data_IF_391214124988
#
_entry.id   IF_391214124988
#
_cell.length_a   1.000
_cell.length_b   1.000
_cell.length_c   1.000
_cell.angle_alpha   90.00
_cell.angle_beta   90.00
_cell.angle_gamma   90.00
#
_symmetry.space_group_name_H-M   'P 1'
#
loop_
_entity.id
_entity.type
_entity.pdbx_description
1 polymer ?
#
# COMPACT_ATOMS: atom_id res chain seq x y z
N UNK A 1 1.81 -14.63 14.89
CA UNK A 1 3.29 -13.81 15.78
C UNK A 1 3.61 -12.37 15.57
N UNK A 2 2.91 -11.97 16.32
CA UNK A 2 2.92 -10.40 16.84
C UNK A 2 4.40 -9.91 16.19
N UNK A 3 4.51 -8.60 15.93
CA UNK A 3 5.47 -8.20 15.00
C UNK A 3 6.65 -7.68 15.66
N UNK A 4 6.64 -7.46 17.16
CA UNK A 4 7.83 -7.42 18.35
C UNK A 4 8.56 -9.03 18.47
N UNK A 5 7.78 -10.24 18.29
CA UNK A 5 8.49 -11.31 18.27
C UNK A 5 9.29 -11.37 16.66
N UNK A 6 8.70 -11.11 15.59
CA UNK A 6 9.63 -10.69 14.52
C UNK A 6 10.81 -10.17 14.50
N UNK A 7 10.78 -8.95 15.32
CA UNK A 7 11.94 -8.21 15.52
C UNK A 7 13.20 -9.05 15.82
N UNK A 8 12.98 -9.41 17.79
CA UNK A 8 13.88 -10.29 17.97
C UNK A 8 14.19 -11.46 16.91
N UNK A 9 13.56 -11.94 16.37
CA UNK A 9 14.17 -13.23 15.53
C UNK A 9 15.05 -12.62 14.76
N UNK A 10 14.58 -11.70 14.05
CA UNK A 10 15.93 -10.88 13.08
C UNK A 10 16.79 -11.01 13.77
N UNK A 11 17.08 -9.98 14.77
CA UNK A 11 18.48 -9.36 15.64
C UNK A 11 18.96 -10.45 16.39
N UNK A 12 18.43 -12.14 16.28
CA UNK A 12 19.03 -13.32 17.24
C UNK A 12 19.69 -13.83 15.72
N UNK A 13 19.28 -14.08 14.66
CA UNK A 13 20.02 -14.27 13.51
C UNK A 13 20.78 -13.77 12.73
N UNK A 14 20.68 -12.13 13.09
CA UNK A 14 21.50 -11.54 12.35
C UNK A 14 23.04 -11.26 13.50
N UNK A 15 22.71 -12.06 14.58
CA UNK A 15 24.26 -10.99 15.81
C UNK A 15 24.84 -12.61 15.28
N UNK A 16 23.74 -14.11 15.12
CA UNK A 16 24.94 -14.82 14.85
C UNK A 16 25.59 -15.29 13.78
N UNK A 17 24.98 -14.81 12.47
CA UNK A 17 25.79 -14.53 11.48
C UNK A 17 27.08 -13.79 11.22
N UNK A 18 26.49 -12.33 11.90
CA UNK A 18 28.06 -11.28 11.81
C UNK A 18 28.87 -12.26 13.07
N UNK A 19 28.61 -12.88 13.93
CA UNK A 19 29.84 -13.82 14.87
C UNK A 19 30.34 -14.71 13.76
N UNK A 20 29.98 -15.44 13.08
CA UNK A 20 30.18 -16.81 12.02
C UNK A 20 31.33 -16.38 10.61
N UNK A 21 30.47 -15.17 10.00
CA UNK A 21 31.40 -14.60 8.90
C UNK A 21 31.32 -12.67 9.00
N UNK A 22 32.57 -13.29 8.98
CA UNK A 22 33.17 -11.94 8.75
C UNK A 22 32.85 -10.70 7.35
N UNK A 23 32.43 -11.04 6.77
CA UNK A 23 31.83 -10.94 5.51
C UNK A 23 30.38 -10.22 5.61
N UNK A 24 29.66 -10.50 6.80
CA UNK A 24 28.13 -10.19 6.67
C UNK A 24 28.17 -9.45 7.12
N UNK A 25 27.00 -8.51 6.42
CA UNK A 25 26.68 -7.13 6.76
C UNK A 25 25.46 -7.47 7.05
N UNK A 26 25.14 -6.61 7.97
CA UNK A 26 22.99 -6.97 8.63
C UNK A 26 22.66 -5.42 7.68
N UNK A 27 21.49 -5.19 7.51
CA UNK A 27 20.73 -4.16 7.48
C UNK A 27 20.89 -2.90 6.36
N UNK A 28 21.97 -3.66 5.54
CA UNK A 28 21.98 -2.71 3.96
C UNK A 28 20.57 -2.07 3.51
N UNK A 29 21.17 -0.58 3.23
CA UNK A 29 20.55 0.14 2.68
C UNK A 29 20.82 0.32 1.55
N UNK A 30 19.55 0.30 0.79
CA UNK A 30 19.55 0.27 -0.70
C UNK A 30 19.18 1.78 -1.13
N UNK A 31 19.41 2.62 -1.96
CA UNK A 31 18.43 3.77 -2.74
C UNK A 31 18.52 4.12 -4.05
N UNK A 32 18.09 3.50 -5.25
CA UNK A 32 17.97 3.58 -6.54
C UNK A 32 16.93 4.48 -7.30
N UNK A 33 17.42 5.60 -7.90
CA UNK A 33 16.87 6.64 -8.26
C UNK A 33 15.91 6.05 -9.37
N UNK A 34 14.61 6.01 -9.62
CA UNK A 34 13.29 5.27 -10.67
C UNK A 34 12.63 6.83 -11.63
N UNK A 35 11.93 6.46 -12.43
CA UNK A 35 11.30 7.16 -12.97
C UNK A 35 9.24 5.99 -12.47
N UNK A 36 8.62 7.39 -11.93
CA UNK A 36 7.66 6.66 -11.88
C UNK A 36 6.33 8.03 -12.09
N UNK A 37 5.81 7.47 -12.87
CA UNK A 37 4.27 9.05 -13.43
C UNK A 37 5.08 9.72 -14.16
N UNK A 38 5.87 9.58 -14.56
CA UNK A 38 7.17 10.81 -15.56
C UNK A 38 7.79 11.79 -14.33
N UNK A 39 7.93 11.03 -13.23
CA UNK A 39 8.49 11.86 -11.92
C UNK A 39 9.92 11.10 -11.47
N UNK A 40 10.73 11.85 -11.14
CA UNK A 40 11.98 11.13 -10.40
C UNK A 40 11.85 11.41 -9.13
N UNK A 41 11.60 9.80 -8.74
CA UNK A 41 11.28 8.96 -7.72
C UNK A 41 12.79 8.46 -6.89
N UNK A 42 12.94 8.12 -5.75
CA UNK A 42 13.49 7.14 -5.22
C UNK A 42 13.33 5.78 -4.38
N UNK A 43 13.46 4.16 -5.19
CA UNK A 43 13.13 3.58 -4.60
C UNK A 43 14.08 3.04 -3.15
N UNK A 44 13.29 2.74 -2.22
CA UNK A 44 14.60 2.43 -1.10
C UNK A 44 14.28 1.14 -0.57
N UNK A 45 14.93 0.48 -0.43
CA UNK A 45 14.71 -0.72 0.37
C UNK A 45 16.05 -1.00 1.88
N UNK A 46 15.83 -1.88 2.16
CA UNK A 46 16.92 -2.47 3.47
C UNK A 46 17.26 -4.18 3.27
N UNK A 47 17.86 -4.52 2.83
CA UNK A 47 18.13 -6.23 3.02
C UNK A 47 19.08 -6.50 3.94
N UNK A 48 18.33 -7.54 4.95
CA UNK A 48 18.14 -8.38 6.16
C UNK A 48 19.60 -8.61 6.03
N UNK A 49 20.31 -9.30 5.51
CA UNK A 49 21.47 -9.81 5.42
C UNK A 49 21.82 -9.66 3.88
N UNK A 50 23.87 -9.13 3.89
CA UNK A 50 24.41 -9.44 2.42
C UNK A 50 25.99 -10.22 3.33
N UNK A 51 25.74 -10.90 2.36
CA UNK A 51 27.90 -11.56 2.44
C UNK A 51 28.08 -11.82 1.00
N UNK A 52 28.69 -12.63 1.11
CA UNK A 52 30.16 -13.21 -0.13
C UNK A 52 29.68 -14.93 -0.18
N UNK A 53 29.58 -15.82 -0.48
CA UNK A 53 30.05 -17.04 -0.83
C UNK A 53 31.37 -17.10 -0.75
N UNK A 54 31.93 -18.70 -0.36
CA UNK A 54 33.60 -18.97 -0.85
C UNK A 54 34.04 -18.38 -2.08
N UNK A 55 32.96 -18.77 -3.09
CA UNK A 55 33.96 -18.14 -4.49
C UNK A 55 33.20 -16.46 -4.78
N UNK A 56 33.29 -15.85 -3.66
CA UNK A 56 33.27 -14.64 -3.82
C UNK A 56 31.90 -13.91 -4.12
N UNK A 57 30.69 -14.44 -4.95
CA UNK A 57 29.33 -14.40 -5.19
C UNK A 57 28.67 -13.60 -4.21
N UNK A 58 28.14 -12.38 -4.09
CA UNK A 58 26.96 -11.99 -3.56
C UNK A 58 26.17 -12.97 -3.14
N UNK A 59 25.65 -12.79 -2.06
CA UNK A 59 24.84 -13.30 -0.99
C UNK A 59 23.86 -12.65 -0.63
N UNK A 60 22.63 -12.35 -0.74
CA UNK A 60 21.40 -11.71 -0.62
C UNK A 60 20.13 -12.64 0.41
N UNK A 61 20.63 -12.49 1.85
CA UNK A 61 19.84 -12.81 2.82
C UNK A 61 18.12 -11.79 3.18
N UNK A 62 17.07 -12.56 3.00
CA UNK A 62 16.09 -12.17 3.68
C UNK A 62 15.09 -12.89 4.67
N UNK A 63 15.05 -12.72 5.78
CA UNK A 63 14.98 -13.64 6.82
C UNK A 63 12.96 -13.69 7.11
N UNK A 64 12.76 -14.22 7.03
CA UNK A 64 11.29 -14.63 7.15
C UNK A 64 10.30 -15.53 8.32
N UNK A 65 9.98 -14.63 9.65
CA UNK A 65 9.71 -15.45 10.60
C UNK A 65 8.35 -16.13 9.98
N UNK A 66 8.40 -17.98 10.67
CA UNK A 66 7.73 -18.69 10.45
C UNK A 66 7.31 -19.63 12.08
N UNK A 67 6.62 -20.36 12.14
CA UNK A 67 6.09 -20.88 13.45
C UNK A 67 6.79 -22.51 13.19
N UNK A 68 6.41 -23.01 11.84
CA UNK A 68 6.97 -24.28 11.29
C UNK A 68 8.13 -24.16 9.98
N UNK A 69 8.75 -25.13 9.28
CA UNK A 69 9.33 -24.79 8.20
C UNK A 69 8.30 -24.81 7.36
N UNK A 70 8.63 -24.09 6.06
CA UNK A 70 8.02 -24.14 4.74
C UNK A 70 8.04 -25.17 3.70
N UNK A 71 7.07 -25.71 3.32
CA UNK A 71 7.20 -26.72 2.19
C UNK A 71 7.37 -26.00 1.05
N UNK A 72 6.78 -24.74 0.60
CA UNK A 72 7.70 -24.63 -0.52
C UNK A 72 7.85 -22.38 0.23
N UNK A 73 8.41 -22.10 -0.74
CA UNK A 73 8.18 -20.47 -1.01
C UNK A 73 7.16 -19.71 -1.88
N UNK A 74 7.25 -18.51 -0.34
CA UNK A 74 6.34 -18.11 -0.79
C UNK A 74 6.65 -16.70 -2.47
N UNK A 75 5.82 -16.81 -3.11
CA UNK A 75 6.25 -16.05 -4.40
C UNK A 75 6.30 -14.45 -3.92
N UNK A 76 5.63 -13.91 -2.53
CA UNK A 76 5.91 -12.36 -2.18
C UNK A 76 7.59 -12.24 -1.41
N UNK A 77 7.63 -13.39 -1.10
CA UNK A 77 9.19 -13.25 0.11
C UNK A 77 10.33 -13.58 -1.18
N UNK A 78 10.22 -14.50 -2.29
CA UNK A 78 10.90 -14.44 -3.35
C UNK A 78 11.10 -13.27 -4.08
N UNK A 79 9.85 -12.63 -4.66
CA UNK A 79 10.12 -11.57 -5.01
C UNK A 79 10.61 -10.20 -3.98
N UNK A 80 10.32 -9.87 -3.04
CA UNK A 80 10.73 -9.30 -2.65
C UNK A 80 12.74 -9.40 -2.47
N UNK A 81 13.72 -10.80 -2.49
CA UNK A 81 14.64 -10.64 -2.52
C UNK A 81 14.94 -10.83 -4.23
N UNK A 82 14.44 -11.16 -4.62
CA UNK A 82 14.64 -10.40 -6.18
C UNK A 82 14.89 -8.74 -6.64
N UNK A 83 13.73 -8.63 -6.15
CA UNK A 83 13.94 -6.82 -6.02
C UNK A 83 14.69 -6.37 -5.25
N UNK A 84 15.86 -6.38 -4.04
CA UNK A 84 16.90 -6.55 -3.47
C UNK A 84 18.20 -6.61 -4.53
N UNK A 85 18.08 -8.21 -5.30
CA UNK A 85 18.99 -8.33 -6.17
C UNK A 85 19.11 -7.29 -7.76
N UNK A 86 18.14 -7.32 -7.78
CA UNK A 86 17.78 -5.73 -9.37
C UNK A 86 18.44 -4.48 -8.68
N UNK A 87 17.86 -3.98 -7.26
CA UNK A 87 18.74 -3.13 -7.22
C UNK A 87 20.04 -3.18 -7.09
N UNK A 88 20.16 -4.04 -6.48
CA UNK A 88 21.82 -4.40 -5.79
C UNK A 88 22.63 -4.41 -7.53
N UNK A 89 22.18 -5.23 -8.53
CA UNK A 89 23.40 -5.14 -9.96
C UNK A 89 22.64 -3.87 -10.42
N UNK A 90 21.41 -2.96 -10.12
CA UNK A 90 21.57 -1.72 -10.98
C UNK A 90 22.71 -0.55 -10.70
N UNK A 91 22.39 -1.07 -9.29
CA UNK A 91 23.49 -0.16 -8.22
C UNK A 91 25.13 -0.40 -8.19
N UNK A 92 25.78 -1.51 -8.90
CA UNK A 92 27.46 -1.69 -8.88
C UNK A 92 27.10 -3.06 -10.09
N UNK A 93 27.86 -2.25 -11.46
CA UNK A 93 28.33 -2.92 -12.35
C UNK A 93 28.78 -4.15 -12.27
N UNK A 94 29.90 -3.93 -11.38
CA UNK A 94 30.68 -5.35 -11.57
C UNK A 94 29.94 -6.62 -10.93
N UNK A 95 28.94 -6.55 -10.31
CA UNK A 95 28.38 -7.58 -10.12
C UNK A 95 27.31 -8.56 -11.42
N UNK A 96 27.54 -9.54 -11.32
CA UNK A 96 27.28 -10.52 -12.40
C UNK A 96 26.60 -11.46 -12.15
N UNK A 97 26.34 -11.88 -11.00
CA UNK A 97 25.37 -13.01 -10.45
C UNK A 97 25.71 -12.70 -9.33
N UNK A 98 24.33 -13.09 -8.58
CA UNK A 98 23.71 -12.73 -7.01
C UNK A 98 23.06 -14.24 -6.81
N UNK A 99 23.26 -14.94 -5.50
CA UNK A 99 22.53 -15.61 -5.04
C UNK A 99 21.31 -14.78 -4.35
N UNK A 100 20.32 -15.72 -4.16
CA UNK A 100 18.99 -14.86 -3.27
C UNK A 100 19.12 -16.11 -2.18
N UNK A 101 18.67 -15.76 -1.02
CA UNK A 101 18.57 -16.69 0.00
C UNK A 101 17.10 -16.05 0.91
N UNK A 102 15.77 -16.73 0.80
CA UNK A 102 15.07 -16.70 1.62
C UNK A 102 14.73 -17.73 2.74
N UNK A 103 15.25 -17.39 4.15
CA UNK A 103 15.52 -17.83 5.20
C UNK A 103 14.32 -17.53 6.06
N UNK A 104 13.32 -18.86 6.52
CA UNK A 104 12.46 -19.19 7.87
C UNK A 104 13.19 -19.76 8.65
N UNK A 105 12.47 -18.17 10.03
CA UNK A 105 13.24 -18.28 10.82
C UNK A 105 12.16 -18.53 12.05
N UNK A 106 12.80 -19.18 13.54
CA UNK A 106 11.46 -19.13 14.38
C UNK A 106 11.75 -18.25 15.10
N UNK A 107 10.91 -17.66 16.04
CA UNK A 107 10.67 -16.67 17.08
C UNK A 107 11.86 -16.70 17.86
N UNK A 108 12.51 -17.70 18.29
CA UNK A 108 14.01 -17.47 18.69
C UNK A 108 14.85 -16.82 17.91
N UNK A 109 14.74 -17.18 16.13
CA UNK A 109 16.12 -16.63 15.51
C UNK A 109 16.73 -18.02 14.76
N UNK A 110 16.14 -19.12 15.34
CA UNK A 110 16.71 -20.78 14.79
C UNK A 110 16.26 -20.31 13.08
N UNK A 111 17.25 -21.15 12.58
CA UNK A 111 16.73 -21.26 11.18
C UNK A 111 15.93 -22.43 11.47
N UNK A 112 14.63 -22.69 10.20
CA UNK A 112 13.95 -23.86 9.97
C UNK A 112 13.77 -24.17 8.69
N UNK A 113 14.04 -23.40 7.92
CA UNK A 113 14.59 -24.08 6.48
C UNK A 113 15.30 -22.64 5.72
N UNK A 114 15.55 -22.81 4.72
CA UNK A 114 15.90 -22.38 3.65
C UNK A 114 15.70 -22.28 2.26
N UNK A 115 15.33 -21.31 1.36
CA UNK A 115 15.28 -21.22 -0.17
C UNK A 115 16.18 -20.55 -1.64
N UNK A 116 17.20 -20.83 -1.78
CA UNK A 116 17.96 -20.44 -2.61
C UNK A 116 17.92 -20.25 -4.10
N UNK A 117 18.16 -18.78 -4.70
CA UNK A 117 18.06 -18.97 -6.14
C UNK A 117 19.34 -18.08 -6.89
N UNK A 118 19.74 -18.90 -7.86
CA UNK A 118 21.09 -17.76 -8.52
C UNK A 118 20.76 -16.77 -9.54
N UNK A 119 20.87 -16.05 -9.76
CA UNK A 119 20.96 -15.13 -10.80
C UNK A 119 21.62 -14.24 -11.07
N UNK A 120 21.41 -14.50 -12.76
CA UNK A 120 22.48 -13.97 -13.44
C UNK A 120 21.83 -11.72 -12.93
N UNK A 121 22.67 -10.84 -13.19
CA UNK A 121 22.80 -9.73 -13.29
C UNK A 121 21.58 -8.93 -13.84
N UNK A 122 21.64 -9.94 -15.36
CA UNK A 122 20.29 -9.28 -16.30
C UNK A 122 19.09 -9.57 -15.86
N UNK A 123 19.14 -11.32 -15.69
CA UNK A 123 17.88 -11.37 -14.92
C UNK A 123 17.07 -10.77 -14.07
N UNK A 124 17.96 -10.32 -12.84
CA UNK A 124 18.19 -9.68 -11.78
C UNK A 124 17.31 -8.30 -12.23
N UNK A 125 17.90 -7.46 -12.92
CA UNK A 125 17.44 -6.40 -13.08
C UNK A 125 16.39 -6.06 -14.05
N UNK A 126 16.03 -7.06 -15.03
CA UNK A 126 15.31 -7.40 -15.67
C UNK A 126 13.52 -7.64 -15.05
N UNK A 127 13.53 -8.37 -14.09
CA UNK A 127 12.84 -8.43 -12.91
C UNK A 127 12.52 -7.20 -12.20
N UNK A 128 13.63 -6.29 -12.23
CA UNK A 128 12.84 -5.26 -11.10
C UNK A 128 12.26 -4.55 -12.32
N UNK A 129 12.90 -3.99 -13.84
CA UNK A 129 12.10 -3.44 -14.29
C UNK A 129 11.01 -3.69 -14.41
N UNK A 130 10.49 -5.24 -14.79
CA UNK A 130 9.04 -5.20 -14.84
C UNK A 130 8.48 -4.89 -13.81
N UNK A 131 8.87 -5.02 -12.63
CA UNK A 131 8.24 -4.64 -11.21
C UNK A 131 7.89 -3.47 -10.92
N UNK A 132 9.06 -2.49 -11.55
CA UNK A 132 8.56 -1.42 -11.98
C UNK A 132 7.60 -0.55 -12.63
N UNK A 133 7.47 -1.21 -13.81
CA UNK A 133 6.37 -1.18 -15.20
C UNK A 133 5.15 -1.52 -14.45
N UNK A 134 5.00 -2.53 -13.84
CA UNK A 134 3.40 -3.17 -13.32
C UNK A 134 3.03 -2.00 -12.07
N UNK A 135 3.76 -1.38 -11.21
CA UNK A 135 3.96 -0.44 -10.21
C UNK A 135 3.16 0.51 -10.81
N UNK A 136 3.97 1.25 -11.78
CA UNK A 136 3.75 2.82 -12.36
C UNK A 136 2.58 2.54 -13.52
N UNK A 137 1.83 1.61 -14.06
CA UNK A 137 0.88 0.96 -14.46
C UNK A 137 -0.27 1.23 -13.63
N UNK A 138 -0.18 0.40 -12.08
CA UNK A 138 -0.59 0.35 -11.17
C UNK A 138 -1.23 1.96 -10.56
N UNK A 139 -0.26 2.70 -10.55
CA UNK A 139 0.13 4.03 -10.00
C UNK A 139 -0.69 4.68 -11.03
N UNK A 140 -0.67 5.10 -12.35
CA UNK A 140 -1.28 5.23 -13.60
C UNK A 140 -3.14 5.05 -13.14
N UNK A 141 -3.45 3.73 -13.25
CA UNK A 141 -4.76 3.57 -13.16
C UNK A 141 -5.19 4.35 -11.84
N UNK A 142 -4.69 4.20 -10.62
CA UNK A 142 -4.99 5.05 -9.13
C UNK A 142 -5.42 6.25 -9.67
N UNK A 143 -4.35 7.10 -10.37
CA UNK A 143 -4.57 8.67 -11.11
C UNK A 143 -5.73 8.97 -11.78
N UNK A 144 -5.83 7.93 -12.52
CA UNK A 144 -6.77 8.14 -13.71
C UNK A 144 -8.14 8.08 -12.92
N UNK A 145 -8.36 7.25 -11.55
CA UNK A 145 -9.51 6.71 -10.73
C UNK A 145 -10.12 7.89 -10.27
N UNK A 146 -9.03 8.20 -9.71
CA UNK A 146 -8.81 9.81 -9.01
C UNK A 146 -9.63 11.03 -9.51
N UNK A 147 -8.78 11.22 -10.87
CA UNK A 147 -9.42 11.99 -11.92
C UNK A 147 -10.87 12.23 -12.26
N UNK A 148 -11.44 10.72 -12.47
CA UNK A 148 -12.72 10.52 -13.05
C UNK A 148 -13.29 10.42 -12.27
N UNK A 149 -13.34 10.31 -10.53
CA UNK A 149 -14.33 10.44 -9.48
C UNK A 149 -14.18 11.85 -9.09
N UNK A 150 -13.21 12.99 -8.86
CA UNK A 150 -13.05 13.99 -9.10
C UNK A 150 -14.24 14.90 -9.68
N UNK A 151 -13.78 14.90 -11.68
CA UNK A 151 -14.83 15.31 -12.80
C UNK A 151 -16.36 14.67 -12.33
N UNK A 152 -16.28 13.77 -11.65
CA UNK A 152 -18.05 13.11 -11.43
C UNK A 152 -18.42 14.29 -10.23
N UNK A 153 -17.49 14.03 -9.16
CA UNK A 153 -18.13 14.56 -8.39
C UNK A 153 -18.67 16.20 -8.24
N UNK A 154 -17.92 16.63 -9.41
CA UNK A 154 -17.82 18.29 -9.85
C UNK A 154 -19.58 18.58 -10.31
N UNK A 155 -19.97 17.52 -11.21
CA UNK A 155 -21.15 17.02 -11.79
C UNK A 155 -22.36 16.45 -10.60
N UNK A 156 -22.09 16.35 -9.25
CA UNK A 156 -23.18 15.94 -8.71
C UNK A 156 -23.67 17.02 -8.66
N UNK A 157 -25.06 16.69 -8.39
CA UNK A 157 -26.20 17.37 -7.84
C UNK A 157 -27.25 16.19 -6.92
N UNK A 158 -27.64 17.45 -6.22
CA UNK A 158 -28.60 16.97 -4.72
C UNK A 158 -29.91 16.67 -5.57
N UNK A 159 -29.89 15.15 -5.40
CA UNK A 159 -30.93 14.09 -5.84
C UNK A 159 -32.85 14.46 -5.97
N UNK A 160 -32.97 15.44 -4.42
CA UNK A 160 -34.25 15.73 -4.40
C UNK A 160 -34.68 17.18 -4.69
N UNK A 161 -35.70 17.16 -4.96
CA UNK A 161 -36.68 18.44 -5.72
C UNK A 161 -36.04 19.91 -4.85
N UNK A 162 -36.01 19.62 -3.80
CA UNK A 162 -35.70 20.74 -2.53
C UNK A 162 -34.67 20.28 -1.38
N UNK A 163 -34.11 20.61 -0.59
CA UNK A 163 -33.51 20.13 0.68
C UNK A 163 -34.70 20.48 1.71
N UNK A 164 -34.65 19.51 2.42
CA UNK A 164 -35.05 19.21 4.09
C UNK A 164 -35.08 20.60 4.94
N UNK A 165 -35.76 20.98 5.74
CA UNK A 165 -35.67 22.19 7.07
C UNK A 165 -34.29 21.94 7.43
N UNK A 166 -33.36 23.05 7.38
CA UNK A 166 -32.00 22.60 7.67
C UNK A 166 -31.35 21.99 7.38
N UNK A 167 -31.22 21.04 6.03
CA UNK A 167 -30.58 19.82 5.57
C UNK A 167 -29.35 20.98 4.78
N UNK A 168 -29.87 21.91 4.22
CA UNK A 168 -29.28 22.95 3.76
C UNK A 168 -27.99 23.43 4.24
N UNK A 169 -28.74 24.18 5.21
CA UNK A 169 -27.19 24.45 6.41
C UNK A 169 -26.52 23.57 6.90
N UNK A 170 -27.07 22.04 7.17
CA UNK A 170 -26.27 21.37 6.77
C UNK A 170 -24.65 20.97 6.16
N UNK A 171 -25.51 20.61 5.27
CA UNK A 171 -24.77 19.83 3.93
C UNK A 171 -23.76 21.27 3.57
N UNK A 172 -23.97 22.60 3.97
CA UNK A 172 -23.40 23.68 3.84
C UNK A 172 -22.32 24.00 4.98
N UNK A 173 -22.31 23.40 5.86
CA UNK A 173 -21.18 22.82 7.40
C UNK A 173 -20.04 21.85 7.18
N UNK A 174 -20.78 21.04 6.24
CA UNK A 174 -20.40 19.92 5.64
C UNK A 174 -19.23 20.05 4.70
N UNK A 175 -19.66 20.68 3.89
CA UNK A 175 -18.46 21.15 2.84
C UNK A 175 -17.92 21.64 2.90
N UNK A 176 -17.83 23.09 3.97
CA UNK A 176 -16.70 23.81 4.57
C UNK A 176 -15.93 23.63 4.93
N UNK A 177 -16.23 22.10 5.71
CA UNK A 177 -15.47 21.49 6.77
C UNK A 177 -14.27 20.35 6.19
N UNK A 178 -14.96 19.98 5.07
CA UNK A 178 -14.20 19.19 4.53
C UNK A 178 -13.78 19.69 3.45
N UNK A 179 -13.80 21.04 2.82
CA UNK A 179 -12.98 21.76 1.83
C UNK A 179 -11.66 22.39 3.10
N UNK A 180 -11.73 22.70 4.38
CA UNK A 180 -11.07 23.34 5.08
C UNK A 180 -10.18 21.97 5.61
N UNK A 181 -10.28 20.89 6.24
CA UNK A 181 -9.80 19.71 6.54
C UNK A 181 -10.04 20.49 7.75
N UNK A 182 -11.22 20.39 8.24
CA UNK A 182 -11.72 20.77 9.85
C UNK A 182 -12.36 19.86 10.24
N UNK A 183 -12.71 19.55 11.54
CA UNK A 183 -13.47 18.20 12.95
C UNK A 183 -14.57 19.14 12.73
N UNK A 184 -15.65 18.92 12.68
CA UNK A 184 -17.09 18.92 12.51
C UNK A 184 -18.14 18.06 13.35
N UNK A 185 -18.32 18.61 14.34
CA UNK A 185 -19.75 18.06 15.30
C UNK A 185 -20.77 18.53 14.98
N UNK A 186 -21.75 17.75 14.61
CA UNK A 186 -23.14 17.51 14.34
C UNK A 186 -24.32 17.25 14.69
N UNK A 187 -24.83 17.87 15.46
CA UNK A 187 -26.21 17.11 15.96
C UNK A 187 -27.80 17.45 15.52
N UNK A 188 -28.22 16.62 14.70
CA UNK A 188 -29.51 16.74 14.24
C UNK A 188 -30.36 16.30 14.75
N UNK A 189 -31.33 16.07 14.77
CA UNK A 189 -32.80 15.42 14.89
C UNK A 189 -32.61 13.97 14.33
N UNK A 190 -33.88 13.14 14.54
CA UNK A 190 -34.01 11.91 13.40
C UNK A 190 -35.15 12.28 12.42
N UNK A 191 -34.99 11.87 11.12
CA UNK A 191 -35.98 12.20 9.84
C UNK A 191 -35.09 13.23 9.26
N UNK A 192 -34.47 14.43 9.82
CA UNK A 192 -34.15 15.25 8.92
C UNK A 192 -33.29 15.17 7.67
N UNK A 193 -32.96 14.16 7.32
CA UNK A 193 -31.98 13.59 6.54
C UNK A 193 -30.60 13.97 5.95
N UNK A 194 -29.92 13.60 7.72
CA UNK A 194 -28.43 13.84 7.86
C UNK A 194 -27.94 12.72 6.88
N UNK A 195 -28.07 11.56 6.57
CA UNK A 195 -27.10 11.00 5.82
C UNK A 195 -26.94 11.17 4.11
N UNK A 196 -27.99 12.02 3.81
CA UNK A 196 -27.67 12.82 2.23
C UNK A 196 -26.73 14.13 2.21
N UNK A 197 -27.52 14.40 4.03
CA UNK A 197 -26.72 16.29 4.26
C UNK A 197 -25.74 16.09 4.34
N UNK A 198 -24.76 14.94 4.75
CA UNK A 198 -23.46 14.26 5.24
C UNK A 198 -22.78 14.19 3.84
N UNK A 199 -23.06 12.85 3.07
CA UNK A 199 -22.73 12.67 1.60
C UNK A 199 -22.83 13.18 0.88
N UNK A 200 -23.76 13.92 0.40
CA UNK A 200 -23.76 14.42 -0.75
C UNK A 200 -22.42 16.09 -1.13
N UNK A 201 -22.62 16.71 0.29
CA UNK A 201 -21.41 17.59 0.31
C UNK A 201 -20.55 16.88 0.49
N UNK A 202 -19.62 16.20 1.14
CA UNK A 202 -18.46 15.40 1.66
C UNK A 202 -18.45 15.17 0.24
N UNK A 203 -18.75 14.15 -0.85
CA UNK A 203 -18.28 13.77 -2.13
C UNK A 203 -18.42 14.85 -2.86
N UNK A 204 -18.87 15.92 -3.10
CA UNK A 204 -18.43 17.24 -3.53
C UNK A 204 -17.36 18.04 -3.39
N UNK A 205 -17.14 17.97 -1.82
CA UNK A 205 -16.35 18.80 -1.57
C UNK A 205 -14.62 18.25 -1.58
N UNK A 206 -14.37 16.91 -1.92
CA UNK A 206 -13.81 16.28 -2.00
C UNK A 206 -11.94 16.08 -3.10
N UNK A 207 -11.09 16.40 -2.52
CA UNK A 207 -9.78 16.77 -3.12
C UNK A 207 -9.39 15.07 -3.64
N UNK A 208 -8.08 15.79 -4.72
CA UNK A 208 -7.24 14.48 -5.43
C UNK A 208 -7.17 13.30 -3.81
N UNK A 209 -7.08 11.79 -4.42
CA UNK A 209 -6.27 10.92 -3.96
C UNK A 209 -7.22 10.88 -2.12
N UNK A 210 -8.19 11.79 -2.33
CA UNK A 210 -9.35 11.65 -0.09
C UNK A 210 -10.01 10.25 -0.65
N UNK A 211 -9.98 9.33 0.68
CA UNK A 211 -10.64 8.32 0.27
C UNK A 211 -12.26 8.76 1.43
N UNK A 212 -13.30 8.58 1.41
CA UNK A 212 -14.53 8.65 1.85
C UNK A 212 -14.78 7.26 3.01
N UNK A 213 -14.54 7.47 4.51
CA UNK A 213 -15.17 6.19 5.34
C UNK A 213 -16.35 6.42 6.13
N UNK A 214 -17.43 6.18 5.94
CA UNK A 214 -18.40 6.25 6.45
C UNK A 214 -18.99 5.23 7.24
N UNK A 215 -18.50 5.68 8.86
CA UNK A 215 -18.35 4.60 9.63
C UNK A 215 -20.15 4.50 10.69
N UNK A 216 -20.13 3.42 10.73
CA UNK A 216 -22.05 3.88 11.67
C UNK A 216 -21.50 2.61 12.85
N UNK A 217 -22.06 2.61 13.42
CA UNK A 217 -22.50 1.96 15.04
C UNK A 217 -24.04 0.38 14.44
N UNK A 218 -24.09 0.50 13.72
CA UNK A 218 -25.42 -0.50 13.14
C UNK A 218 -25.39 -0.45 11.50
N UNK A 219 -25.82 -2.04 11.18
CA UNK A 219 -25.49 -2.14 9.82
C UNK A 219 -26.98 -1.15 8.80
N UNK A 220 -28.06 -1.04 9.41
CA UNK A 220 -28.97 0.02 9.15
C UNK A 220 -28.54 1.14 8.71
N UNK A 221 -27.45 1.23 9.23
CA UNK A 221 -26.97 3.11 9.00
C UNK A 221 -26.24 2.64 7.91
N UNK A 222 -25.22 1.96 7.56
CA UNK A 222 -24.62 1.06 6.36
C UNK A 222 -25.68 1.41 4.81
N UNK A 223 -26.59 0.80 5.72
CA UNK A 223 -27.85 0.16 4.51
C UNK A 223 -28.21 1.76 3.65
N UNK A 224 -28.62 2.38 5.24
CA UNK A 224 -28.70 4.51 4.52
C UNK A 224 -28.28 5.01 3.74
N UNK A 225 -26.58 4.90 4.57
CA UNK A 225 -25.23 5.38 3.33
C UNK A 225 -25.57 4.86 1.70
N UNK A 226 -25.73 3.47 1.57
CA UNK A 226 -25.21 2.96 0.37
C UNK A 226 -26.76 3.42 -0.43
N UNK A 227 -27.79 3.71 0.33
CA UNK A 227 -28.79 3.63 -0.66
C UNK A 227 -28.93 5.56 -1.17
N UNK A 228 -28.54 6.05 -0.15
CA UNK A 228 -28.13 7.43 -0.69
C UNK A 228 -26.94 7.68 -1.92
N UNK A 229 -25.57 7.05 -1.95
CA UNK A 229 -24.59 6.51 -2.86
C UNK A 229 -25.10 6.46 -4.40
N UNK A 230 -26.12 5.40 -4.11
CA UNK A 230 -26.90 4.87 -5.50
C UNK A 230 -27.63 6.32 -5.87
N UNK A 231 -28.27 6.51 -4.90
CA UNK A 231 -29.05 7.85 -5.61
C UNK A 231 -28.74 8.93 -6.49
N UNK A 232 -27.12 9.10 -5.60
CA UNK A 232 -26.19 10.24 -6.29
C UNK A 232 -25.44 9.77 -7.33
N UNK A 233 -25.01 8.49 -7.41
CA UNK A 233 -24.76 7.85 -8.93
C UNK A 233 -25.82 8.06 -10.00
N UNK A 234 -27.15 7.28 -9.65
CA UNK A 234 -28.17 6.85 -10.76
C UNK A 234 -29.33 8.04 -10.39
N UNK A 235 -28.90 9.38 -10.90
CA UNK A 235 -29.96 10.18 -10.67
C UNK A 235 -31.18 9.69 -11.46
N UNK A 236 -32.42 9.85 -10.39
CA UNK A 236 -33.34 9.14 -11.06
C UNK A 236 -33.85 9.89 -12.38
N UNK A 237 -34.25 9.76 -13.64
CA UNK A 237 -34.85 10.07 -14.48
C UNK A 237 -35.87 10.78 -14.08
N UNK A 238 -36.41 12.39 -14.38
CA UNK A 238 -36.90 13.22 -14.34
C UNK A 238 -38.36 12.51 -14.05
N UNK A 239 -39.34 12.59 -12.69
CA UNK A 239 -40.69 12.37 -12.39
C UNK A 239 -41.42 13.25 -13.42
N UNK A 240 -41.72 12.75 -14.32
CA UNK A 240 -42.44 13.00 -15.14
C UNK A 240 -44.08 13.21 -14.57
N UNK A 241 -44.33 14.42 -14.27
CA UNK A 241 -45.28 15.04 -13.59
C UNK A 241 -47.14 14.78 -14.39
#
# INVERSE_FOLDING_TARGET
MEAWEGTLAHSAIQKQRGTNDARYRKEVSLKLPVELLGERRQLQGRIDGLTQDPSGQTVIEEYKPARHPRSALRGSDEAQAWLYAGMLATLDDSVTTLQTRVIYISPQGSVLNSFEHTLSATTARTFLAFALTCFDTHLQRLSNRSQRRLAWAKTLQFPHAAFRKNQRAMAGQVYNSVSKRENLLLEAVTGSGKTMAVLFPALKAQSMNEQFFFLTSRSRGADAALAAVKQLVEPSAPLRG
#
